data_IF_408062380156
#
_entry.id   IF_408062380156
#
_cell.length_a   1.000
_cell.length_b   1.000
_cell.length_c   1.000
_cell.angle_alpha   90.00
_cell.angle_beta   90.00
_cell.angle_gamma   90.00
#
_symmetry.space_group_name_H-M   'P 1'
#
loop_
_entity.id
_entity.type
_entity.pdbx_description
1 polymer ?
#
# COMPACT_ATOMS: atom_id res chain seq x y z
N UNK A 1 -14.61 7.74 -27.95
CA UNK A 1 -14.44 7.47 -26.33
C UNK A 1 -14.14 8.83 -25.87
N UNK A 2 -13.30 9.49 -25.78
CA UNK A 2 -12.94 10.79 -25.35
C UNK A 2 -14.02 11.55 -24.68
N UNK A 3 -15.06 11.84 -25.93
CA UNK A 3 -16.06 12.95 -25.36
C UNK A 3 -17.07 12.29 -24.53
N UNK A 4 -16.92 10.98 -24.04
CA UNK A 4 -17.81 10.13 -22.79
C UNK A 4 -17.07 10.00 -21.79
N UNK A 5 -16.09 10.15 -21.74
CA UNK A 5 -15.01 9.74 -20.24
C UNK A 5 -15.11 11.18 -19.33
N UNK A 6 -15.06 12.16 -20.06
CA UNK A 6 -14.57 13.51 -19.33
C UNK A 6 -15.60 13.59 -18.31
N UNK A 7 -16.83 13.39 -18.31
CA UNK A 7 -17.98 13.64 -17.76
C UNK A 7 -18.58 12.60 -16.63
N UNK A 8 -17.66 11.47 -17.07
CA UNK A 8 -18.17 10.32 -15.78
C UNK A 8 -16.78 10.59 -14.91
N UNK A 9 -15.10 11.31 -15.42
CA UNK A 9 -14.67 11.75 -14.80
C UNK A 9 -14.87 12.37 -13.72
N UNK A 10 -15.41 13.83 -13.94
CA UNK A 10 -15.35 14.76 -13.39
C UNK A 10 -16.97 14.32 -12.44
N UNK A 11 -17.58 13.35 -12.54
CA UNK A 11 -18.97 12.91 -11.37
C UNK A 11 -18.15 11.93 -10.97
N UNK A 12 -17.42 11.05 -11.18
CA UNK A 12 -16.32 10.45 -10.25
C UNK A 12 -15.37 11.09 -9.40
N UNK A 13 -15.49 12.41 -9.49
CA UNK A 13 -14.08 12.80 -8.89
C UNK A 13 -14.79 13.66 -7.49
N UNK A 14 -16.24 14.30 -8.31
CA UNK A 14 -17.19 14.76 -7.06
C UNK A 14 -17.69 13.72 -5.81
N UNK A 15 -17.93 12.54 -6.27
CA UNK A 15 -18.18 11.26 -5.44
C UNK A 15 -16.92 11.32 -4.57
N UNK A 16 -16.03 11.11 -4.92
CA UNK A 16 -14.81 10.82 -3.97
C UNK A 16 -14.77 11.37 -3.23
N UNK A 17 -14.70 13.13 -3.26
CA UNK A 17 -14.62 14.29 -2.15
C UNK A 17 -15.15 13.66 -1.20
N UNK A 18 -16.35 13.59 -1.56
CA UNK A 18 -17.03 13.44 0.03
C UNK A 18 -17.10 11.73 0.73
N UNK A 19 -16.61 10.62 -0.28
CA UNK A 19 -16.44 9.19 0.74
C UNK A 19 -14.55 9.37 1.12
N UNK A 20 -13.80 10.38 0.38
CA UNK A 20 -12.08 10.71 1.04
C UNK A 20 -12.51 11.24 2.26
N UNK A 21 -13.43 12.68 2.58
CA UNK A 21 -13.61 13.11 3.55
C UNK A 21 -13.98 12.57 4.81
N UNK A 22 -15.04 11.65 4.75
CA UNK A 22 -15.43 10.61 5.41
C UNK A 22 -14.16 9.56 5.79
N UNK A 23 -13.61 9.09 4.85
CA UNK A 23 -12.33 8.23 5.71
C UNK A 23 -11.12 8.90 6.51
N UNK A 24 -10.78 10.01 5.96
CA UNK A 24 -9.81 11.15 6.82
C UNK A 24 -10.17 11.63 8.10
N UNK A 25 -11.75 11.34 8.24
CA UNK A 25 -12.57 11.60 9.41
C UNK A 25 -12.66 10.28 10.20
N UNK A 26 -11.89 9.33 10.32
CA UNK A 26 -12.26 7.85 10.64
C UNK A 26 -13.32 7.41 10.59
N UNK A 27 -14.17 7.84 9.58
CA UNK A 27 -15.79 7.37 9.36
C UNK A 27 -15.41 6.19 8.46
N UNK A 28 -15.23 5.40 8.53
CA UNK A 28 -14.49 4.19 7.74
C UNK A 28 -15.99 3.48 6.98
N UNK A 29 -17.04 3.09 7.40
CA UNK A 29 -18.13 2.64 7.67
C UNK A 29 -19.17 3.78 6.30
N UNK A 30 -19.03 5.16 6.42
CA UNK A 30 -19.70 5.73 6.16
C UNK A 30 -19.09 6.11 4.44
N UNK A 31 -17.49 6.30 4.61
CA UNK A 31 -16.40 6.20 3.30
C UNK A 31 -16.92 5.07 2.70
N UNK A 32 -16.78 3.84 3.00
CA UNK A 32 -17.19 2.52 2.00
C UNK A 32 -18.65 2.77 1.24
N UNK A 33 -19.64 3.07 2.36
CA UNK A 33 -21.31 2.35 2.17
C UNK A 33 -21.98 4.00 1.38
N UNK A 34 -21.21 5.25 1.88
CA UNK A 34 -21.89 6.32 1.79
C UNK A 34 -23.09 7.02 2.72
N UNK A 35 -23.73 7.36 2.10
CA UNK A 35 -25.33 7.82 2.65
C UNK A 35 -25.99 8.01 1.66
N UNK A 36 -27.80 9.00 2.08
CA UNK A 36 -28.31 9.02 1.24
C UNK A 36 -27.92 10.61 0.22
N UNK A 37 -26.86 11.21 0.91
CA UNK A 37 -26.31 12.18 0.21
C UNK A 37 -24.85 12.45 -0.70
N UNK A 38 -24.75 11.52 -0.64
CA UNK A 38 -23.24 11.05 -1.70
C UNK A 38 -23.06 9.27 -1.88
N UNK A 39 -22.10 8.67 -2.65
CA UNK A 39 -21.99 7.46 -2.92
C UNK A 39 -20.62 6.95 -1.98
N UNK A 40 -20.85 6.12 -1.50
CA UNK A 40 -19.74 6.07 -0.62
C UNK A 40 -19.05 4.80 -1.81
N UNK A 41 -17.36 4.30 -1.15
CA UNK A 41 -16.39 3.97 -2.22
C UNK A 41 -16.88 2.71 -3.05
N UNK A 42 -17.66 1.75 -2.55
CA UNK A 42 -17.98 0.85 -2.86
C UNK A 42 -19.12 1.29 -3.87
N UNK A 43 -19.65 1.96 -4.43
CA UNK A 43 -20.27 2.24 -5.38
C UNK A 43 -19.64 3.27 -6.54
N UNK A 44 -19.06 3.88 -6.08
CA UNK A 44 -18.11 4.80 -6.98
C UNK A 44 -17.17 3.75 -8.03
N UNK A 45 -16.49 2.60 -7.18
CA UNK A 45 -15.16 1.80 -7.67
C UNK A 45 -16.63 1.04 -9.18
N UNK A 46 -17.79 0.57 -8.66
CA UNK A 46 -18.57 -0.08 -9.57
C UNK A 46 -18.96 0.76 -10.42
N UNK A 47 -19.40 1.68 -10.49
CA UNK A 47 -20.50 3.05 -11.03
C UNK A 47 -18.43 3.68 -12.15
N UNK A 48 -17.69 3.66 -11.77
CA UNK A 48 -16.94 4.58 -11.98
C UNK A 48 -15.22 4.43 -12.18
N UNK A 49 -15.17 2.67 -12.16
CA UNK A 49 -13.94 1.77 -12.21
C UNK A 49 -13.10 2.12 -13.31
N UNK A 50 -13.51 2.54 -14.52
CA UNK A 50 -12.76 2.54 -15.94
C UNK A 50 -12.36 4.12 -15.48
N UNK A 51 -12.86 5.17 -14.79
CA UNK A 51 -12.15 6.69 -14.81
C UNK A 51 -10.96 6.26 -13.32
N UNK A 52 -10.18 7.48 -13.68
CA UNK A 52 -8.99 7.33 -12.82
C UNK A 52 -9.58 7.83 -11.28
N UNK A 53 -10.80 8.56 -11.23
CA UNK A 53 -10.76 8.65 -9.82
C UNK A 53 -11.97 7.04 -9.27
N UNK A 54 -12.20 6.54 -10.33
CA UNK A 54 -13.14 5.30 -10.03
C UNK A 54 -11.30 4.02 -9.71
N UNK A 55 -10.34 4.38 -10.37
CA UNK A 55 -9.20 3.25 -10.37
C UNK A 55 -8.66 3.74 -8.80
N UNK A 56 -8.24 5.50 -8.02
CA UNK A 56 -7.65 5.57 -7.26
C UNK A 56 -9.13 5.05 -6.18
N UNK A 57 -10.33 5.18 -6.05
CA UNK A 57 -11.25 4.57 -5.67
C UNK A 57 -11.38 2.83 -4.62
N UNK A 58 -10.38 2.45 -5.91
CA UNK A 58 -9.79 1.30 -5.29
C UNK A 58 -8.79 1.05 -4.33
N UNK A 59 -7.60 2.15 -4.68
CA UNK A 59 -6.75 2.01 -3.23
C UNK A 59 -7.48 2.73 -1.83
N UNK A 60 -8.14 3.38 -2.00
CA UNK A 60 -9.03 4.24 -0.77
C UNK A 60 -9.84 2.65 -0.34
N UNK A 61 -10.98 2.22 -0.89
CA UNK A 61 -11.32 1.10 -0.48
C UNK A 61 -10.88 -0.19 0.15
N UNK A 62 -9.34 -0.35 -0.13
CA UNK A 62 -8.97 -1.37 0.01
C UNK A 62 -7.93 -0.59 1.58
N UNK A 63 -8.02 0.64 1.57
CA UNK A 63 -7.19 1.10 2.56
C UNK A 63 -8.36 1.17 4.30
N UNK A 64 -9.61 1.34 3.45
CA UNK A 64 -10.41 1.67 4.76
C UNK A 64 -11.04 0.26 5.01
N UNK A 65 -10.85 -1.20 4.33
CA UNK A 65 -10.87 -2.60 4.80
C UNK A 65 -10.03 -2.80 5.50
N UNK A 66 -8.57 -2.40 5.04
CA UNK A 66 -7.86 -2.72 6.11
C UNK A 66 -8.22 -2.07 7.57
N UNK A 67 -8.02 -1.18 7.76
CA UNK A 67 -8.34 -0.54 9.21
C UNK A 67 -10.06 -0.72 9.47
N UNK A 68 -11.01 -1.69 8.74
CA UNK A 68 -11.62 -2.75 9.60
C UNK A 68 -11.40 -3.94 10.45
N UNK A 69 -9.86 -4.09 9.51
CA UNK A 69 -9.59 -5.82 9.96
C UNK A 69 -9.48 -6.82 8.53
N UNK A 70 -10.39 -6.27 7.56
CA UNK A 70 -10.81 -7.77 6.52
C UNK A 70 -9.87 -7.45 5.47
N UNK A 71 -8.64 -7.91 6.01
CA UNK A 71 -7.22 -8.02 5.18
C UNK A 71 -7.45 -8.75 3.91
N UNK A 72 -8.17 -9.52 3.88
CA UNK A 72 -8.02 -10.30 2.31
C UNK A 72 -8.93 -9.49 0.93
N UNK A 73 -9.99 -9.17 1.64
CA UNK A 73 -10.80 -8.02 1.06
C UNK A 73 -10.31 -6.49 0.32
N UNK A 74 -9.26 -5.78 1.46
CA UNK A 74 -8.43 -5.01 1.74
C UNK A 74 -7.39 -4.93 0.06
N UNK A 75 -6.75 -6.64 0.64
CA UNK A 75 -5.88 -7.04 -0.17
C UNK A 75 -6.40 -7.05 -1.98
N UNK A 76 -7.94 -7.43 -1.98
CA UNK A 76 -7.83 -7.54 -3.31
C UNK A 76 -8.57 -6.07 -4.24
N UNK A 77 -8.88 -4.87 -3.39
CA UNK A 77 -9.26 -3.87 -3.75
C UNK A 77 -7.79 -3.20 -4.30
N UNK A 78 -6.62 -3.23 -3.18
CA UNK A 78 -5.74 -2.58 -3.22
C UNK A 78 -4.71 -3.09 -4.42
N UNK A 79 -4.91 -4.31 -4.86
CA UNK A 79 -4.76 -5.09 -6.34
C UNK A 79 -5.24 -4.95 -7.28
N UNK A 80 -7.07 -4.60 -7.16
CA UNK A 80 -7.66 -3.56 -8.41
C UNK A 80 -7.37 -2.58 -8.90
N UNK A 81 -6.06 -2.00 -8.05
CA UNK A 81 -5.84 -0.36 -8.19
C UNK A 81 -4.53 -0.45 -9.15
N UNK A 82 -4.99 0.08 -10.27
CA UNK A 82 -3.77 0.00 -11.38
C UNK A 82 -3.16 1.58 -11.42
N UNK A 83 -1.35 1.06 -11.39
CA UNK A 83 -0.87 2.68 -11.33
C UNK A 83 0.20 2.85 -12.32
N UNK A 84 -0.07 3.72 -13.28
CA UNK A 84 1.00 3.81 -14.48
C UNK A 84 1.73 5.37 -13.95
N UNK A 85 1.63 4.85 -12.21
CA UNK A 85 1.89 6.48 -11.24
C UNK A 85 3.12 6.43 -10.74
N UNK A 86 4.21 6.52 -10.54
CA UNK A 86 5.28 6.25 -9.94
C UNK A 86 5.32 6.65 -8.11
N UNK A 87 4.36 7.70 -7.88
CA UNK A 87 3.99 7.90 -6.64
C UNK A 87 3.15 6.91 -5.66
N UNK A 88 2.14 6.69 -5.99
CA UNK A 88 1.24 6.00 -4.95
C UNK A 88 1.38 4.51 -5.18
N UNK A 89 2.28 3.96 -6.85
CA UNK A 89 2.03 2.58 -6.78
C UNK A 89 2.88 1.68 -5.64
N UNK A 90 4.22 2.62 -5.14
CA UNK A 90 4.86 2.01 -3.62
C UNK A 90 4.17 1.93 -2.61
N UNK A 91 2.90 2.78 -2.62
CA UNK A 91 2.10 3.19 -1.21
C UNK A 91 1.23 1.59 -1.18
N UNK A 92 0.67 1.52 -2.24
CA UNK A 92 -0.51 1.16 -2.40
C UNK A 92 0.05 -0.80 -2.40
N UNK A 93 1.58 -1.00 -3.16
CA UNK A 93 2.04 -1.97 -3.27
C UNK A 93 2.52 -2.30 -1.77
N UNK A 94 3.20 -1.45 -1.06
CA UNK A 94 3.32 -1.69 0.67
C UNK A 94 2.15 -2.06 1.31
N UNK A 95 0.81 -1.58 1.20
CA UNK A 95 -0.17 -1.59 1.54
C UNK A 95 -0.74 -3.08 1.71
N UNK A 96 -0.72 -3.52 0.25
CA UNK A 96 -0.41 -4.74 0.08
C UNK A 96 -0.09 -6.06 1.12
N UNK A 97 1.49 -5.53 0.84
CA UNK A 97 2.30 -6.29 1.93
C UNK A 97 2.13 -6.12 3.61
N UNK A 98 1.76 -5.16 3.64
CA UNK A 98 1.11 -4.84 5.17
C UNK A 98 -0.16 -6.08 5.87
N UNK A 99 -1.42 -6.41 4.66
CA UNK A 99 -2.12 -6.87 4.92
C UNK A 99 -1.74 -8.34 4.51
N UNK A 100 -0.77 -8.83 3.93
CA UNK A 100 -0.34 -10.44 4.09
C UNK A 100 0.68 -10.31 5.58
N UNK A 101 1.38 -9.38 6.04
CA UNK A 101 1.95 -9.16 7.37
C UNK A 101 0.72 -9.65 8.20
N UNK A 102 -0.55 -9.34 8.33
CA UNK A 102 -1.60 -9.03 9.23
C UNK A 102 -2.09 -10.85 8.89
N UNK A 103 -2.21 -10.82 7.69
CA UNK A 103 -2.54 -12.40 7.35
C UNK A 103 -1.40 -13.55 7.41
N UNK A 104 -0.06 -13.56 8.35
CA UNK A 104 0.70 -14.21 8.81
C UNK A 104 1.48 -14.58 7.61
N UNK A 105 0.86 -14.11 6.27
CA UNK A 105 1.66 -14.51 4.89
C UNK A 105 3.08 -13.77 4.64
N UNK A 106 3.97 -13.43 5.65
CA UNK A 106 5.37 -12.91 5.34
C UNK A 106 6.46 -13.49 4.35
N UNK A 107 6.46 -14.65 3.80
CA UNK A 107 7.32 -14.95 3.04
C UNK A 107 6.86 -14.00 1.58
N UNK A 108 5.45 -14.05 1.05
CA UNK A 108 4.53 -13.26 0.19
C UNK A 108 5.20 -11.90 0.34
N UNK A 109 4.51 -11.32 1.46
CA UNK A 109 4.67 -9.59 2.13
C UNK A 109 6.03 -9.42 1.81
N UNK A 110 7.65 -10.08 2.09
CA UNK A 110 8.69 -9.64 2.11
C UNK A 110 9.09 -9.16 0.59
N UNK A 111 7.93 -10.01 -0.64
CA UNK A 111 8.32 -9.72 -1.99
C UNK A 111 7.58 -8.46 -2.54
N UNK A 112 6.20 -8.32 -1.99
CA UNK A 112 5.67 -6.69 -1.94
C UNK A 112 6.32 -5.58 -1.52
N UNK A 113 6.83 -5.53 -0.45
CA UNK A 113 7.95 -4.69 0.37
C UNK A 113 9.02 -4.65 -0.37
N UNK A 114 9.69 -5.61 -1.36
CA UNK A 114 10.87 -5.46 -2.48
C UNK A 114 10.48 -4.66 -3.27
N UNK A 115 9.11 -4.78 -3.95
CA UNK A 115 8.81 -4.59 -5.08
C UNK A 115 8.36 -2.99 -4.52
N UNK A 116 8.15 -2.40 -3.64
CA UNK A 116 7.52 -1.20 -2.90
C UNK A 116 8.67 -0.49 -3.58
N UNK A 117 9.70 -0.95 -2.58
CA UNK A 117 11.43 -0.53 -2.33
C UNK A 117 11.82 -0.22 -3.97
N UNK A 118 11.93 -0.95 -4.80
CA UNK A 118 12.63 -1.13 -5.80
C UNK A 118 11.63 0.42 -6.58
N UNK A 119 10.29 0.23 -6.65
CA UNK A 119 9.18 1.01 -7.28
C UNK A 119 9.78 2.08 -6.96
N UNK A 120 9.74 3.11 -5.96
CA UNK A 120 10.02 3.85 -4.59
C UNK A 120 11.13 5.04 -4.80
N UNK A 121 12.61 3.99 -5.49
CA UNK A 121 13.44 4.09 -5.54
C UNK A 121 14.40 5.73 -5.09
N UNK A 122 14.25 5.82 -3.72
CA UNK A 122 14.14 6.77 -3.29
C UNK A 122 14.77 6.78 -1.80
N UNK A 123 15.41 7.89 -0.96
CA UNK A 123 16.32 7.49 0.27
C UNK A 123 15.32 7.91 1.88
N UNK A 124 14.00 8.20 1.04
CA UNK A 124 13.37 8.41 2.02
C UNK A 124 12.44 7.16 2.30
N UNK A 125 11.75 6.46 0.92
CA UNK A 125 10.50 5.61 1.64
C UNK A 125 11.47 3.90 1.21
N UNK A 126 12.41 3.85 0.25
CA UNK A 126 13.08 2.54 0.23
C UNK A 126 13.59 2.01 0.93
N UNK A 127 14.29 2.30 2.25
CA UNK A 127 14.53 2.18 3.75
C UNK A 127 14.13 1.35 4.32
N UNK A 128 12.52 1.83 4.19
CA UNK A 128 11.64 1.80 4.81
C UNK A 128 10.66 0.48 4.50
N UNK A 129 10.52 -0.14 3.30
CA UNK A 129 10.25 -0.60 2.53
C UNK A 129 11.21 -2.18 2.91
N UNK A 130 12.60 -2.17 2.61
CA UNK A 130 13.26 -2.72 2.42
C UNK A 130 13.48 -3.54 3.99
N UNK A 131 13.65 -2.71 5.06
CA UNK A 131 13.63 -2.72 6.65
C UNK A 131 12.09 -3.55 6.70
N UNK A 132 10.79 -3.47 6.13
CA UNK A 132 9.71 -4.10 6.30
C UNK A 132 10.23 -5.82 5.76
N UNK A 133 10.42 -5.91 4.49
CA UNK A 133 10.45 -7.13 3.91
C UNK A 133 11.87 -7.70 4.91
N UNK A 134 13.27 -7.21 5.08
CA UNK A 134 14.04 -8.24 6.13
C UNK A 134 13.25 -8.60 7.33
N UNK A 135 12.11 -7.72 7.62
CA UNK A 135 11.89 -8.22 9.03
C UNK A 135 10.53 -9.08 9.06
N UNK A 136 9.80 -9.44 7.19
CA UNK A 136 9.25 -10.28 6.78
C UNK A 136 10.13 -11.69 6.53
N UNK A 137 10.92 -11.49 5.84
CA UNK A 137 12.03 -12.56 5.91
C UNK A 137 12.38 -13.17 7.07
N UNK A 138 12.61 -12.68 8.18
CA UNK A 138 13.52 -13.00 9.90
C UNK A 138 12.32 -14.14 10.01
N UNK A 139 10.90 -13.41 10.23
CA UNK A 139 9.73 -14.23 10.62
C UNK A 139 9.48 -15.77 9.81
N UNK A 140 9.98 -15.97 8.75
CA UNK A 140 10.39 -17.16 8.19
C UNK A 140 11.13 -17.79 8.30
N UNK A 141 12.28 -17.17 8.81
CA UNK A 141 13.66 -17.83 9.37
C UNK A 141 14.63 -17.58 7.58
N UNK A 142 14.45 -17.06 7.14
CA UNK A 142 14.96 -17.09 5.73
C UNK A 142 16.22 -15.35 5.98
N UNK A 143 17.06 -15.95 6.86
CA UNK A 143 17.84 -15.03 7.27
C UNK A 143 18.95 -14.20 6.53
N UNK A 144 18.99 -14.89 6.00
CA UNK A 144 20.22 -14.67 4.55
C UNK A 144 19.59 -13.63 3.90
N UNK A 145 18.04 -13.62 3.37
CA UNK A 145 17.56 -12.52 2.49
C UNK A 145 17.18 -11.33 3.30
N UNK A 146 17.07 -11.59 4.59
CA UNK A 146 17.05 -10.30 5.61
C UNK A 146 18.35 -9.57 6.12
N UNK A 147 19.21 -10.42 6.21
CA UNK A 147 20.98 -9.94 6.00
C UNK A 147 21.31 -9.09 4.82
N UNK A 148 20.85 -9.74 3.44
CA UNK A 148 21.36 -9.03 2.72
C UNK A 148 20.49 -7.49 2.19
N UNK A 149 19.12 -7.63 2.93
CA UNK A 149 18.16 -6.38 2.51
C UNK A 149 18.50 -4.93 3.30
N UNK A 150 18.95 -5.51 4.94
CA UNK A 150 19.57 -4.47 5.93
C UNK A 150 20.96 -3.99 5.18
N UNK A 151 21.96 -5.02 4.75
CA UNK A 151 22.92 -4.23 4.03
C UNK A 151 22.85 -3.64 3.20
N UNK A 152 21.92 -3.53 2.08
CA UNK A 152 21.48 -2.96 0.81
C UNK A 152 20.96 -1.41 1.58
N UNK A 153 20.15 -1.50 2.66
CA UNK A 153 19.85 -0.29 3.25
C UNK A 153 21.51 0.51 3.67
N UNK A 154 22.33 -0.09 4.61
CA UNK A 154 23.60 0.61 5.22
C UNK A 154 24.51 0.79 3.76
N UNK A 155 24.51 0.56 2.80
CA UNK A 155 25.26 0.50 1.60
C UNK A 155 25.00 1.69 0.53
N UNK A 156 23.16 1.56 0.35
CA UNK A 156 22.51 2.55 -0.78
C UNK A 156 21.91 3.86 0.27
N UNK A 157 21.14 3.76 1.50
CA UNK A 157 20.59 4.54 1.93
C UNK A 157 21.42 4.83 3.45
N UNK A 158 23.05 5.37 3.36
CA UNK A 158 23.62 5.43 4.65
C UNK A 158 22.85 6.83 5.68
N UNK A 159 22.29 7.76 5.27
CA UNK A 159 22.14 8.94 5.67
C UNK A 159 20.43 8.50 5.90
N UNK A 160 19.44 7.44 5.75
CA UNK A 160 18.29 7.38 6.52
C UNK A 160 17.86 7.54 7.25
N UNK A 161 16.99 7.48 8.33
CA UNK A 161 16.87 6.94 9.67
C UNK A 161 17.13 5.44 9.65
N UNK A 162 16.60 4.79 8.51
CA UNK A 162 16.27 3.30 8.98
C UNK A 162 18.26 2.51 9.19
N UNK A 163 18.77 3.80 8.15
CA UNK A 163 20.02 2.76 8.41
C UNK A 163 20.84 3.25 10.18
N UNK A 164 20.26 3.93 10.79
CA UNK A 164 20.80 4.75 12.20
C UNK A 164 20.27 2.98 13.10
N UNK A 165 21.37 2.39 13.22
CA UNK A 165 21.72 0.81 13.82
C UNK A 165 21.54 -0.12 13.37
N UNK A 166 21.28 0.13 12.10
CA UNK A 166 20.92 -1.32 10.91
C UNK A 166 22.57 -2.62 11.63
N UNK A 167 23.34 -2.13 12.07
CA UNK A 167 24.42 -3.03 12.09
C UNK A 167 23.52 -3.72 13.06
N UNK A 168 22.99 -3.91 14.25
CA UNK A 168 22.14 -4.62 15.15
C UNK A 168 21.40 -5.50 14.65
N UNK A 169 20.65 -4.78 13.71
CA UNK A 169 19.54 -5.69 12.36
C UNK A 169 20.38 -6.87 12.49
N UNK A 170 21.26 -6.87 11.59
CA UNK A 170 22.67 -7.51 10.54
C UNK A 170 22.88 -8.76 11.45
N UNK A 171 23.68 -8.39 12.44
CA UNK A 171 24.03 -8.96 13.23
C UNK A 171 23.16 -10.23 14.10
N UNK A 172 21.82 -9.55 14.55
CA UNK A 172 21.04 -10.16 15.46
C UNK A 172 20.43 -11.43 14.06
N UNK A 173 20.19 -11.13 12.86
CA UNK A 173 20.00 -11.92 11.82
C UNK A 173 20.95 -13.19 11.20
N UNK A 174 21.94 -12.55 11.44
CA UNK A 174 23.46 -13.64 11.13
C UNK A 174 23.12 -14.67 12.31
N UNK A 175 23.32 -14.09 13.65
CA UNK A 175 23.24 -15.10 14.99
C UNK A 175 21.53 -16.39 15.05
N UNK A 176 21.01 -16.16 14.09
CA UNK A 176 19.85 -16.65 14.08
C UNK A 176 19.87 -18.32 13.38
#
# INVERSE_FOLDING_TARGET
RHFYLLPREDKAQAAMYQAVMAFENDSIDLAINGNEKFDGLLTIVDQYGSTAAGNLANAYLGLAYYEKGEYETAQKYLSAFSADETVLSPAVTAAIGNCLVDMEKYAESAKYFEKAAKVSDNAVFSPIYLKKAAAAYEKVGNNEAAVKLYQEIKDKYPTSNDARGIERYIERAQNK
#
